data_IF_664877143153
#
_entry.id   IF_664877143153
#
_cell.length_a   1.000
_cell.length_b   1.000
_cell.length_c   1.000
_cell.angle_alpha   90.00
_cell.angle_beta   90.00
_cell.angle_gamma   90.00
#
_symmetry.space_group_name_H-M   'P 1'
#
loop_
_entity.id
_entity.type
_entity.pdbx_description
1 polymer ?
#
# COMPACT_ATOMS: atom_id res chain seq x y z
N UNK A 1 7.01 -0.82 -18.92
CA UNK A 1 5.41 -0.22 -18.47
C UNK A 1 5.41 0.24 -17.17
N UNK A 2 5.30 0.94 -16.41
CA UNK A 2 5.31 1.37 -14.77
C UNK A 2 4.03 1.75 -14.55
N UNK A 3 3.74 0.59 -13.49
CA UNK A 3 2.79 -0.12 -12.78
C UNK A 3 2.26 1.39 -11.45
N UNK A 4 3.39 1.30 -11.08
CA UNK A 4 2.63 2.78 -10.23
C UNK A 4 4.44 3.60 -10.71
N UNK A 5 3.78 4.95 -10.83
CA UNK A 5 4.70 6.01 -11.21
C UNK A 5 4.67 7.33 -9.64
N UNK A 6 5.24 7.97 -8.61
CA UNK A 6 5.86 8.43 -8.07
C UNK A 6 3.82 8.87 -7.06
N UNK A 7 4.02 7.66 -6.29
CA UNK A 7 2.15 7.39 -6.25
C UNK A 7 2.60 7.81 -4.73
N UNK A 8 1.43 9.26 -4.04
CA UNK A 8 1.63 9.25 -2.65
C UNK A 8 -0.05 9.26 -2.00
N UNK A 9 0.00 7.73 -1.54
CA UNK A 9 -1.50 7.95 -0.38
C UNK A 9 -0.88 7.91 1.17
N UNK A 10 -2.01 8.91 1.86
CA UNK A 10 -2.03 8.76 3.13
C UNK A 10 -3.43 8.46 3.91
N UNK A 11 -3.53 7.72 4.54
CA UNK A 11 -4.78 7.10 4.68
C UNK A 11 -5.04 7.41 6.77
N UNK A 12 -6.03 8.05 7.55
CA UNK A 12 -6.12 8.04 8.48
C UNK A 12 -6.75 7.33 9.37
N UNK A 13 -6.38 6.50 10.46
CA UNK A 13 -6.77 5.69 11.41
C UNK A 13 -8.74 5.93 11.67
N UNK A 14 -9.20 4.83 11.93
CA UNK A 14 -10.74 4.70 12.09
C UNK A 14 -10.94 5.40 10.50
N UNK A 15 -10.71 5.25 8.98
CA UNK A 15 -11.34 5.81 8.01
C UNK A 15 -11.83 4.68 7.25
N UNK A 16 -12.86 5.29 6.19
CA UNK A 16 -12.45 4.29 5.41
C UNK A 16 -12.35 4.98 4.19
N UNK A 17 -11.58 4.51 2.85
CA UNK A 17 -11.26 4.85 1.57
C UNK A 17 -11.59 3.83 0.76
N UNK A 18 -11.89 4.67 -0.19
CA UNK A 18 -12.29 3.69 -2.01
C UNK A 18 -10.92 4.37 -2.63
N UNK A 19 -10.73 3.26 -3.34
CA UNK A 19 -9.34 3.58 -4.86
C UNK A 19 -10.30 3.42 -6.04
N UNK A 20 -10.11 4.82 -6.88
CA UNK A 20 -11.23 4.68 -8.25
C UNK A 20 -9.89 5.37 -8.56
N UNK A 21 -10.14 4.96 -10.36
CA UNK A 21 -9.52 5.15 -11.39
C UNK A 21 -9.83 3.92 -12.59
N UNK A 22 -9.06 4.73 -13.72
CA UNK A 22 -9.59 3.35 -15.00
C UNK A 22 -8.83 2.26 -14.73
N UNK A 23 -9.23 0.92 -15.53
CA UNK A 23 -8.73 0.18 -15.58
C UNK A 23 -7.81 0.21 -16.12
N UNK A 24 -5.91 -0.74 -15.11
CA UNK A 24 -4.83 -0.55 -15.84
C UNK A 24 -3.93 0.83 -14.93
N UNK A 25 -5.09 1.55 -14.40
CA UNK A 25 -4.12 2.50 -13.98
C UNK A 25 -3.73 2.59 -12.67
N UNK A 26 -2.94 1.25 -12.48
CA UNK A 26 -2.38 0.63 -10.92
C UNK A 26 -3.10 0.43 -9.85
N UNK A 27 -4.15 0.71 -10.04
CA UNK A 27 -5.05 0.38 -8.22
C UNK A 27 -4.78 -0.67 -7.86
N UNK A 28 -4.80 -2.28 -8.58
CA UNK A 28 -4.36 -3.52 -7.80
C UNK A 28 -3.20 -3.65 -7.75
N UNK A 29 -2.29 -3.04 -8.35
CA UNK A 29 -1.00 -2.93 -8.01
C UNK A 29 -1.26 -2.03 -6.65
N UNK A 30 -1.04 -1.19 -6.49
CA UNK A 30 -0.70 -0.24 -5.22
C UNK A 30 -1.55 -1.48 -4.16
N UNK A 31 -2.51 -1.69 -4.07
CA UNK A 31 -3.30 -2.36 -3.05
C UNK A 31 -2.34 -3.31 -3.16
N UNK A 32 -1.87 -4.44 -3.91
CA UNK A 32 -0.62 -5.30 -3.45
C UNK A 32 0.41 -5.20 -3.13
N UNK A 33 0.84 -3.69 -2.79
CA UNK A 33 2.01 -3.26 -2.19
C UNK A 33 1.82 -3.22 -0.99
N UNK A 34 0.28 -2.63 -0.92
CA UNK A 34 0.23 -1.95 0.59
C UNK A 34 -0.52 -3.36 1.47
N UNK A 35 -0.66 -4.80 1.07
CA UNK A 35 -1.37 -5.66 1.62
C UNK A 35 0.35 -6.75 1.12
N UNK A 36 1.48 -6.36 1.27
CA UNK A 36 2.20 -7.07 1.42
C UNK A 36 2.58 -8.69 0.53
N UNK A 37 2.01 -8.10 -0.74
CA UNK A 37 1.94 -9.34 -2.00
C UNK A 37 3.11 -8.90 -2.61
N UNK A 38 3.57 -7.20 -3.00
CA UNK A 38 4.75 -7.02 -4.00
C UNK A 38 5.55 -6.25 -2.98
N UNK A 39 6.45 -6.23 -3.26
CA UNK A 39 7.46 -5.23 -2.95
C UNK A 39 7.70 -3.56 -3.36
N UNK A 40 7.36 -2.43 -3.40
CA UNK A 40 7.84 -1.33 -4.10
C UNK A 40 9.44 -1.76 -4.74
N UNK A 41 9.66 -1.52 -6.14
CA UNK A 41 10.69 -0.88 -6.47
C UNK A 41 11.19 -0.07 -6.08
N UNK A 42 11.06 1.25 -5.11
CA UNK A 42 11.20 2.69 -4.90
C UNK A 42 10.27 3.03 -3.89
N UNK A 43 10.69 3.88 -2.74
CA UNK A 43 9.80 4.42 -2.21
C UNK A 43 9.77 3.40 -0.77
N UNK A 44 8.89 3.96 0.09
CA UNK A 44 8.43 3.64 1.74
C UNK A 44 7.12 3.17 1.88
N UNK A 45 6.76 2.52 2.86
CA UNK A 45 5.18 2.04 3.03
C UNK A 45 5.54 2.93 4.79
N UNK A 46 4.73 3.40 5.45
CA UNK A 46 5.05 3.92 7.00
C UNK A 46 3.43 3.54 7.60
N UNK A 47 3.52 2.69 8.37
CA UNK A 47 2.69 2.56 9.93
C UNK A 47 2.95 3.23 10.98
N UNK A 48 2.08 4.09 10.98
CA UNK A 48 2.15 5.11 12.62
C UNK A 48 3.41 5.54 12.54
N UNK A 49 3.66 6.00 11.53
CA UNK A 49 5.09 6.89 11.64
C UNK A 49 6.45 5.99 11.08
N UNK A 50 6.21 4.77 11.38
CA UNK A 50 7.48 3.57 11.55
C UNK A 50 7.77 3.49 10.05
N UNK A 51 9.15 3.10 9.16
CA UNK A 51 9.03 2.30 8.18
C UNK A 51 8.81 0.83 8.59
N UNK A 52 7.77 0.14 7.22
CA UNK A 52 7.93 -1.03 7.07
C UNK A 52 7.78 -2.23 5.78
N UNK A 53 8.17 -3.10 6.30
CA UNK A 53 8.73 -4.12 5.30
C UNK A 53 7.86 -5.33 4.98
N UNK A 54 6.45 -5.49 4.60
CA UNK A 54 5.56 -6.57 4.58
C UNK A 54 6.78 -7.39 3.85
N UNK A 55 6.55 -9.20 4.52
CA UNK A 55 6.73 -10.59 3.62
C UNK A 55 5.69 -11.18 3.53
N UNK A 56 4.48 -10.62 3.77
CA UNK A 56 3.17 -11.50 3.44
C UNK A 56 1.68 -10.51 4.09
N UNK A 57 0.58 -10.88 3.53
CA UNK A 57 -0.86 -10.41 4.00
C UNK A 57 -0.78 -10.19 5.29
N UNK A 58 -0.04 -11.37 5.82
CA UNK A 58 -0.98 -11.67 7.40
C UNK A 58 0.02 -10.66 8.14
N UNK A 59 1.16 -10.08 7.72
CA UNK A 59 1.82 -9.42 8.68
C UNK A 59 1.92 -7.96 8.32
N UNK A 60 1.17 -7.41 7.17
CA UNK A 60 0.80 -6.07 6.77
C UNK A 60 -0.59 -5.88 7.34
N UNK A 61 -1.33 -6.94 7.49
CA UNK A 61 -2.31 -7.21 8.52
C UNK A 61 -2.27 -6.75 10.06
N UNK A 62 -1.48 -7.51 10.26
CA UNK A 62 -0.78 -7.28 11.75
C UNK A 62 -0.50 -5.85 12.37
N UNK A 63 -0.01 -5.20 11.21
CA UNK A 63 0.94 -3.67 11.54
C UNK A 63 0.09 -2.86 11.57
N UNK A 64 -1.45 -2.91 11.11
CA UNK A 64 -2.81 -2.05 10.78
C UNK A 64 -3.93 -1.79 11.71
N UNK A 65 -3.60 -3.26 12.86
CA UNK A 65 -4.44 -3.97 13.84
C UNK A 65 -4.25 -3.44 15.56
N UNK A 66 -3.19 -3.26 15.59
CA UNK A 66 -3.01 -2.18 16.83
C UNK A 66 -3.01 -0.79 16.62
#
# INVERSE_FOLDING_TARGET
MKALDNVSLRVRPGTVHALMGENGAGKSTLMKCLIGIYRPDKGSIRVKGEPVEFTDTMDALRSGSR
#
